data_IF_534744074133
#
_entry.id   IF_534744074133
#
_cell.length_a   1.000
_cell.length_b   1.000
_cell.length_c   1.000
_cell.angle_alpha   90.00
_cell.angle_beta   90.00
_cell.angle_gamma   90.00
#
_symmetry.space_group_name_H-M   'P 1'
#
loop_
_entity.id
_entity.type
_entity.pdbx_description
1 polymer ?
#
# COMPACT_ATOMS: atom_id res chain seq x y z
N UNK A 1 36.04 10.33 1.89
CA UNK A 1 35.28 11.44 2.33
C UNK A 1 34.62 10.96 3.83
N UNK A 2 34.69 11.93 4.33
CA UNK A 2 33.50 11.46 5.70
C UNK A 2 31.88 11.11 4.96
N UNK A 3 31.92 10.06 6.50
CA UNK A 3 30.14 9.95 5.93
C UNK A 3 28.92 11.06 6.14
N UNK A 4 29.82 12.37 6.77
CA UNK A 4 28.86 13.43 6.68
C UNK A 4 28.79 14.16 5.19
N UNK A 5 30.36 13.73 4.60
CA UNK A 5 30.25 14.84 2.96
C UNK A 5 29.20 13.64 2.39
N UNK A 6 29.55 12.15 2.30
CA UNK A 6 28.79 11.43 1.65
C UNK A 6 26.98 11.96 1.61
N UNK A 7 26.56 11.79 2.77
CA UNK A 7 25.37 12.53 3.47
C UNK A 7 25.23 13.48 2.36
N UNK A 8 25.62 14.44 2.91
CA UNK A 8 25.89 16.27 1.87
C UNK A 8 25.60 15.70 0.43
N UNK A 9 26.02 14.81 0.00
CA UNK A 9 26.45 14.94 -1.26
C UNK A 9 25.01 13.87 -1.68
N UNK A 10 24.83 13.19 -1.17
CA UNK A 10 23.40 12.59 -1.52
C UNK A 10 22.03 13.06 -1.20
N UNK A 11 22.52 14.18 -0.26
CA UNK A 11 21.09 15.21 -0.16
C UNK A 11 20.06 15.78 -1.02
N UNK A 12 18.79 15.70 -1.38
CA UNK A 12 18.14 16.02 0.01
C UNK A 12 17.65 14.58 0.81
N UNK A 13 17.56 14.59 1.87
CA UNK A 13 17.34 13.58 2.43
C UNK A 13 15.78 13.87 3.11
N UNK A 14 14.65 12.73 2.29
CA UNK A 14 13.33 12.66 3.08
C UNK A 14 13.33 11.75 4.69
N UNK A 15 14.15 10.38 4.74
CA UNK A 15 13.89 9.51 5.66
C UNK A 15 15.30 10.07 6.48
N UNK A 16 15.23 9.98 7.77
CA UNK A 16 16.30 10.01 8.88
C UNK A 16 16.91 9.11 9.46
N UNK A 17 17.70 8.39 8.57
CA UNK A 17 18.32 6.98 8.99
C UNK A 17 19.49 7.50 10.22
N UNK A 18 19.44 6.56 11.02
CA UNK A 18 20.23 6.31 12.15
C UNK A 18 21.85 5.55 11.96
N UNK A 19 22.96 6.29 11.83
CA UNK A 19 23.72 5.35 11.24
C UNK A 19 24.42 4.42 12.87
N UNK A 20 25.56 3.22 12.18
CA UNK A 20 26.15 2.72 13.78
C UNK A 20 27.08 3.66 14.39
N UNK A 21 27.38 4.98 14.05
CA UNK A 21 28.19 5.28 14.70
C UNK A 21 27.79 6.92 15.27
N UNK A 22 26.47 6.80 15.06
CA UNK A 22 25.27 7.81 15.70
C UNK A 22 24.77 8.44 14.56
N UNK A 23 25.52 9.38 14.04
CA UNK A 23 25.53 10.16 12.44
C UNK A 23 23.73 9.67 11.69
N UNK A 24 23.50 10.97 11.76
CA UNK A 24 21.76 11.01 10.91
C UNK A 24 21.72 11.70 9.56
N UNK A 25 20.94 10.88 8.87
CA UNK A 25 20.80 11.83 7.70
C UNK A 25 20.03 12.99 7.25
N UNK A 26 19.24 12.78 8.45
CA UNK A 26 18.17 14.12 8.35
C UNK A 26 17.51 14.86 10.07
N UNK A 27 18.56 14.73 10.83
CA UNK A 27 18.23 14.61 12.21
C UNK A 27 17.31 16.67 12.40
N UNK A 28 16.96 17.70 11.45
CA UNK A 28 16.05 18.13 11.39
C UNK A 28 15.28 18.51 10.83
N UNK A 29 14.54 17.03 10.22
CA UNK A 29 13.37 16.85 9.85
C UNK A 29 12.23 17.52 9.93
N UNK A 30 11.37 18.59 9.63
CA UNK A 30 9.91 18.88 10.02
C UNK A 30 9.24 18.06 10.71
N UNK A 31 9.16 16.89 10.35
CA UNK A 31 8.07 15.89 11.08
C UNK A 31 8.42 15.15 11.73
N UNK A 32 9.69 15.80 12.65
CA UNK A 32 10.47 14.84 13.22
C UNK A 32 11.58 14.19 13.67
N UNK A 33 11.64 12.70 14.23
CA UNK A 33 12.14 12.00 13.56
C UNK A 33 11.89 10.43 12.80
N UNK A 34 11.25 11.34 11.20
CA UNK A 34 10.66 10.45 10.35
C UNK A 34 12.15 9.63 9.51
N UNK A 35 11.18 8.07 9.50
CA UNK A 35 10.27 7.42 10.06
C UNK A 35 10.33 6.51 10.90
N UNK A 36 11.03 6.75 11.96
CA UNK A 36 11.62 6.22 13.14
C UNK A 36 10.23 5.37 13.83
N UNK A 37 9.74 7.07 14.41
CA UNK A 37 8.51 7.08 15.56
C UNK A 37 7.22 6.25 14.92
N UNK A 38 6.94 6.01 13.72
CA UNK A 38 5.91 5.43 12.72
C UNK A 38 6.14 4.02 13.11
N UNK A 39 7.77 3.62 13.24
CA UNK A 39 8.49 2.35 13.11
C UNK A 39 8.25 1.69 14.89
N UNK A 40 8.42 2.66 15.38
CA UNK A 40 8.50 2.15 17.42
C UNK A 40 6.84 1.86 17.41
N UNK A 41 6.06 2.27 16.40
CA UNK A 41 4.29 1.89 16.75
C UNK A 41 4.20 0.71 16.18
N UNK A 42 4.71 0.24 15.13
CA UNK A 42 4.35 -0.87 13.89
C UNK A 42 5.22 -1.57 14.55
N UNK A 43 6.60 -1.87 15.05
CA UNK A 43 7.62 -2.72 14.96
C UNK A 43 6.86 -3.92 15.58
N UNK A 44 6.48 -3.71 16.83
CA UNK A 44 5.98 -5.10 17.82
C UNK A 44 4.79 -5.67 17.14
N UNK A 45 4.54 -5.19 16.30
CA UNK A 45 2.48 -6.23 15.55
C UNK A 45 3.54 -7.00 14.30
N UNK A 46 4.40 -7.31 13.91
CA UNK A 46 5.18 -7.56 12.90
C UNK A 46 6.12 -9.14 13.42
N UNK A 47 6.63 -9.80 13.17
CA UNK A 47 7.44 -11.23 14.01
C UNK A 47 8.74 -10.18 13.92
N UNK A 48 9.10 -10.54 15.12
CA UNK A 48 11.16 -10.42 15.69
C UNK A 48 11.81 -11.33 14.29
N UNK A 49 11.87 -11.92 14.09
CA UNK A 49 12.53 -13.06 13.25
C UNK A 49 11.52 -12.62 11.95
N UNK A 50 12.52 -12.38 10.57
CA UNK A 50 11.90 -12.69 9.80
C UNK A 50 12.67 -13.56 8.30
N UNK A 51 13.54 -14.20 9.48
CA UNK A 51 14.74 -15.33 8.23
C UNK A 51 14.10 -15.78 7.26
N UNK A 52 13.92 -15.92 5.82
CA UNK A 52 13.48 -16.61 5.01
C UNK A 52 12.71 -15.93 4.88
N UNK A 53 12.07 -14.75 4.78
CA UNK A 53 10.97 -14.34 4.34
C UNK A 53 11.26 -13.37 3.05
N UNK A 54 10.67 -13.72 2.05
CA UNK A 54 10.49 -12.66 0.73
C UNK A 54 9.62 -11.40 0.94
N UNK A 55 10.13 -10.13 1.28
CA UNK A 55 9.53 -8.60 1.87
C UNK A 55 9.54 -7.72 0.60
N UNK A 56 8.39 -7.47 -0.03
CA UNK A 56 7.84 -6.60 -0.91
C UNK A 56 8.13 -4.78 -0.24
N UNK A 57 8.98 -4.05 -0.01
CA UNK A 57 8.93 -2.39 0.02
C UNK A 57 8.20 -1.53 -1.00
N UNK A 58 6.98 -1.30 -0.88
CA UNK A 58 6.48 -0.01 -2.45
C UNK A 58 6.82 1.44 -1.36
N UNK A 59 7.66 1.89 -2.56
CA UNK A 59 8.15 3.38 -2.36
C UNK A 59 9.35 3.69 -1.34
N UNK A 60 10.13 2.46 -0.85
CA UNK A 60 11.06 2.60 -0.50
C UNK A 60 11.73 3.94 0.12
N UNK A 61 11.65 4.82 -0.59
CA UNK A 61 12.54 6.05 -0.65
C UNK A 61 13.98 5.72 0.07
N UNK A 62 14.60 6.32 0.57
CA UNK A 62 16.10 5.69 1.12
C UNK A 62 16.02 4.68 2.19
N UNK A 63 14.91 4.02 2.13
CA UNK A 63 15.08 2.24 2.84
C UNK A 63 14.96 2.02 4.25
N UNK A 64 14.63 3.55 4.97
CA UNK A 64 14.24 3.11 6.33
C UNK A 64 14.04 1.64 6.65
N UNK A 65 12.73 1.30 6.55
CA UNK A 65 12.05 0.01 6.69
C UNK A 65 12.77 -1.20 5.94
N UNK A 66 12.77 -0.98 4.44
CA UNK A 66 13.85 -1.92 4.10
C UNK A 66 14.85 -2.29 4.78
N UNK A 67 15.74 -1.44 5.49
CA UNK A 67 16.96 -1.91 6.34
C UNK A 67 16.63 -2.69 7.62
N UNK A 68 15.49 -1.63 8.19
CA UNK A 68 15.22 -2.08 9.20
C UNK A 68 14.45 -3.55 9.36
N UNK A 69 13.47 -4.10 8.19
CA UNK A 69 13.02 -5.68 7.76
C UNK A 69 14.46 -6.04 7.65
N UNK A 70 15.12 -5.88 6.61
CA UNK A 70 16.70 -6.89 6.40
C UNK A 70 17.09 -6.79 7.86
N UNK A 71 17.26 -6.41 8.50
CA UNK A 71 18.10 -6.40 9.68
C UNK A 71 17.40 -7.36 10.82
N UNK A 72 16.20 -7.61 10.62
CA UNK A 72 15.42 -8.97 11.09
C UNK A 72 15.62 -9.97 10.21
N UNK A 73 16.35 -10.34 9.48
CA UNK A 73 16.75 -11.67 8.88
C UNK A 73 15.79 -11.77 7.13
N UNK A 74 15.11 -10.78 6.81
CA UNK A 74 14.15 -10.61 5.61
C UNK A 74 15.33 -10.10 4.04
N UNK A 75 14.84 -10.73 3.21
CA UNK A 75 15.45 -10.52 1.82
C UNK A 75 14.22 -9.28 1.41
N UNK A 76 14.73 -8.29 1.20
CA UNK A 76 14.05 -7.31 0.46
C UNK A 76 13.91 -6.73 -0.67
N UNK A 77 12.75 -7.01 -1.49
CA UNK A 77 12.84 -6.22 -2.60
C UNK A 77 12.34 -4.51 -2.01
N UNK A 78 13.26 -3.41 -2.03
CA UNK A 78 13.05 -2.34 -1.86
C UNK A 78 12.47 -1.95 -3.76
N UNK A 79 11.01 -1.16 -3.93
CA UNK A 79 11.21 -0.28 -5.06
C UNK A 79 10.56 1.34 -4.99
N UNK A 80 10.98 1.71 -5.92
CA UNK A 80 10.94 3.35 -6.00
C UNK A 80 10.80 3.77 -7.08
N UNK A 81 10.06 5.05 -7.64
CA UNK A 81 10.37 5.23 -9.02
C UNK A 81 11.55 6.47 -9.06
N UNK A 82 11.49 7.10 -7.59
CA UNK A 82 12.74 7.94 -7.80
C UNK A 82 14.17 7.41 -7.87
N UNK A 83 15.03 7.47 -9.13
CA UNK A 83 16.28 7.12 -8.53
C UNK A 83 17.49 7.48 -7.86
N UNK A 84 16.66 9.13 -6.85
CA UNK A 84 17.91 9.81 -6.25
C UNK A 84 17.57 8.71 -4.67
N UNK A 85 16.50 8.17 -4.41
CA UNK A 85 16.05 7.39 -3.17
C UNK A 85 16.70 6.22 -3.54
N UNK A 86 16.70 5.68 -4.66
CA UNK A 86 17.42 4.15 -4.41
C UNK A 86 18.86 4.33 -3.99
N UNK A 87 19.60 5.48 -4.92
CA UNK A 87 21.13 5.62 -4.63
C UNK A 87 21.23 5.61 -2.68
N UNK A 88 20.32 6.58 -2.15
CA UNK A 88 20.34 6.68 -0.74
C UNK A 88 19.93 5.32 0.01
N UNK A 89 19.04 4.31 -0.56
CA UNK A 89 19.18 3.55 0.07
C UNK A 89 20.20 2.27 -0.23
N UNK A 90 20.56 1.85 -1.14
CA UNK A 90 21.75 1.35 -1.69
C UNK A 90 23.08 1.89 -0.93
N UNK A 91 23.39 2.97 -0.57
CA UNK A 91 24.41 3.37 -0.05
C UNK A 91 24.14 3.21 1.75
N UNK A 92 23.05 3.78 2.08
CA UNK A 92 22.67 2.98 3.42
C UNK A 92 23.19 1.52 3.70
N UNK A 93 22.94 0.91 2.72
CA UNK A 93 22.70 -0.52 3.26
C UNK A 93 24.03 -1.33 3.09
N UNK A 94 25.06 -0.37 2.41
CA UNK A 94 26.20 -0.60 2.60
C UNK A 94 27.16 -0.40 3.55
N UNK A 95 26.46 1.24 4.20
CA UNK A 95 27.31 1.40 5.60
C UNK A 95 26.75 0.67 6.71
N UNK A 96 25.24 0.03 6.72
CA UNK A 96 24.91 -1.00 7.55
C UNK A 96 25.32 -2.69 7.46
N UNK A 97 26.04 -3.08 5.85
CA UNK A 97 26.42 -4.29 5.69
C UNK A 97 25.32 -5.18 5.72
N UNK A 98 24.33 -4.51 4.97
CA UNK A 98 22.90 -5.28 4.55
C UNK A 98 22.81 -5.60 3.02
N UNK A 99 23.76 -5.23 2.41
CA UNK A 99 23.44 -4.93 1.11
C UNK A 99 23.40 -6.30 0.10
N UNK A 100 23.53 -7.67 0.95
CA UNK A 100 23.17 -9.41 0.30
C UNK A 100 21.92 -9.23 0.95
N UNK A 101 20.91 -8.36 1.35
CA UNK A 101 19.86 -8.97 1.89
C UNK A 101 18.88 -7.68 0.99
N UNK A 102 19.15 -7.18 0.62
CA UNK A 102 18.54 -5.95 -0.06
C UNK A 102 18.57 -5.87 -1.65
N UNK A 103 17.45 -5.79 -2.20
CA UNK A 103 17.40 -5.74 -3.85
C UNK A 103 16.92 -4.87 -3.78
N UNK A 104 17.00 -3.66 -4.58
CA UNK A 104 16.76 -2.41 -5.28
C UNK A 104 16.14 -2.21 -6.38
N UNK A 105 15.12 -1.48 -6.92
CA UNK A 105 14.88 -1.71 -8.19
C UNK A 105 13.83 -0.14 -8.50
N UNK A 106 14.37 0.56 -9.66
CA UNK A 106 13.40 1.67 -10.19
C UNK A 106 12.28 1.04 -10.87
N UNK A 107 11.02 1.02 -10.29
CA UNK A 107 9.88 0.12 -10.39
C UNK A 107 8.71 0.99 -10.19
N UNK A 108 7.44 0.93 -11.02
CA UNK A 108 6.42 1.50 -11.00
C UNK A 108 5.54 0.32 -10.06
N UNK A 109 4.34 0.64 -9.05
CA UNK A 109 3.93 -0.52 -7.98
C UNK A 109 3.38 -1.64 -9.10
N UNK A 110 2.57 -0.39 -10.13
CA UNK A 110 1.82 -1.44 -11.33
C UNK A 110 2.69 -2.67 -12.13
N UNK A 111 3.95 -2.38 -11.85
CA UNK A 111 5.20 -3.71 -12.91
C UNK A 111 5.14 -4.45 -11.73
N UNK A 112 4.89 -4.47 -10.73
CA UNK A 112 4.65 -5.88 -9.42
C UNK A 112 3.97 -6.68 -10.26
N UNK A 113 2.93 -6.83 -10.86
CA UNK A 113 2.28 -7.43 -11.28
C UNK A 113 3.01 -8.76 -11.77
N UNK A 114 4.17 -8.21 -12.80
CA UNK A 114 4.88 -8.85 -13.76
C UNK A 114 5.84 -9.59 -13.44
N UNK A 115 6.22 -9.72 -12.00
CA UNK A 115 7.13 -10.14 -11.08
C UNK A 115 6.76 -11.58 -11.06
N UNK A 116 7.85 -12.73 -11.07
CA UNK A 116 7.37 -14.04 -11.28
C UNK A 116 7.89 -14.63 -9.67
N UNK A 117 6.73 -13.92 -8.57
CA UNK A 117 7.55 -14.12 -7.63
C UNK A 117 6.21 -13.28 -6.30
N UNK A 118 6.40 -13.60 -4.98
CA UNK A 118 5.62 -13.64 -4.48
C UNK A 118 5.98 -13.58 -2.93
N UNK A 119 5.25 -12.42 -2.12
CA UNK A 119 6.21 -12.17 -0.85
C UNK A 119 5.31 -12.62 0.24
N UNK A 120 5.91 -13.04 1.82
CA UNK A 120 5.56 -13.32 2.30
C UNK A 120 4.82 -11.95 3.59
N UNK A 121 5.52 -10.78 3.49
CA UNK A 121 5.00 -9.44 3.65
C UNK A 121 5.56 -8.50 2.48
N UNK A 122 4.27 -8.15 2.17
CA UNK A 122 4.41 -6.38 1.67
C UNK A 122 4.28 -5.85 2.74
N UNK A 123 5.05 -4.59 2.30
CA UNK A 123 5.28 -3.28 3.16
C UNK A 123 4.50 -1.85 2.14
N UNK A 124 3.74 -1.78 2.26
CA UNK A 124 2.41 -0.67 1.61
C UNK A 124 2.11 0.71 2.28
N UNK A 125 3.43 1.19 2.93
CA UNK A 125 2.75 2.45 3.36
C UNK A 125 3.33 4.24 2.77
N UNK A 126 2.31 4.83 2.90
CA UNK A 126 3.12 6.07 2.22
C UNK A 126 2.72 6.53 1.09
N UNK A 127 2.47 5.15 0.42
CA UNK A 127 2.11 5.39 -1.53
C UNK A 127 0.73 5.73 -2.00
N UNK A 128 -0.48 4.89 -1.38
CA UNK A 128 -1.80 4.82 -2.23
C UNK A 128 -2.43 6.01 -2.83
N UNK A 129 -2.04 7.03 -1.88
CA UNK A 129 -2.47 8.41 -2.03
C UNK A 129 -1.59 9.24 -3.00
N UNK A 130 -0.62 8.65 -3.68
CA UNK A 130 -0.07 9.20 -4.58
C UNK A 130 -0.34 8.62 -5.51
N UNK A 131 -1.50 7.62 -5.76
CA UNK A 131 -1.80 6.55 -7.49
C UNK A 131 -2.89 7.42 -7.73
N UNK A 132 -2.61 7.39 -9.02
CA UNK A 132 -4.23 7.64 -10.09
C UNK A 132 -5.12 6.21 -10.07
N UNK A 133 -4.83 4.96 -9.77
CA UNK A 133 -5.22 4.03 -10.00
C UNK A 133 -5.20 3.04 -8.19
N UNK A 134 -5.32 3.33 -7.27
CA UNK A 134 -5.17 3.01 -6.14
C UNK A 134 -5.99 1.55 -5.90
N UNK A 135 -7.17 1.38 -6.23
CA UNK A 135 -7.46 -0.21 -6.58
C UNK A 135 -6.73 -0.81 -7.04
N UNK A 136 -6.29 -0.44 -8.12
CA UNK A 136 -5.73 -1.59 -9.35
C UNK A 136 -4.40 -1.78 -8.30
N UNK A 137 -3.60 -1.07 -7.94
CA UNK A 137 -2.15 -1.51 -6.58
C UNK A 137 -2.47 -2.33 -5.53
N UNK A 138 -3.84 -2.14 -4.85
CA UNK A 138 -4.24 -3.03 -3.77
C UNK A 138 -4.60 -4.39 -4.52
N UNK A 139 -5.35 -4.22 -5.64
CA UNK A 139 -5.58 -5.77 -6.48
C UNK A 139 -3.85 -6.09 -6.49
N UNK A 140 -3.49 -5.97 -7.01
CA UNK A 140 -1.65 -6.17 -7.68
C UNK A 140 -1.41 -6.59 -6.20
N UNK A 141 -0.83 -5.62 -5.02
CA UNK A 141 -0.50 -6.03 -3.99
C UNK A 141 -0.68 -7.44 -3.11
N UNK A 142 -2.16 -7.41 -3.56
CA UNK A 142 -3.13 -8.31 -2.10
C UNK A 142 -2.64 -10.17 -3.14
N UNK A 143 -2.66 -9.82 -4.37
CA UNK A 143 -2.08 -11.35 -5.28
C UNK A 143 -1.06 -11.80 -5.03
N UNK A 144 0.04 -10.59 -4.68
CA UNK A 144 1.58 -10.64 -4.58
C UNK A 144 1.43 -11.19 -2.93
N UNK A 145 0.90 -11.13 -1.98
CA UNK A 145 0.85 -10.87 -0.79
C UNK A 145 0.78 -12.64 -0.34
N UNK A 146 1.09 -13.38 0.67
CA UNK A 146 1.34 -14.47 0.79
C UNK A 146 0.63 -14.43 2.33
N UNK A 147 1.15 -13.92 3.39
CA UNK A 147 0.69 -13.93 4.52
C UNK A 147 0.31 -12.40 5.14
N UNK A 148 1.15 -11.51 5.08
CA UNK A 148 1.10 -10.11 5.92
C UNK A 148 1.03 -8.98 4.63
N UNK A 149 0.18 -7.76 4.78
CA UNK A 149 0.27 -7.17 4.47
C UNK A 149 0.34 -5.47 5.57
N UNK A 150 1.29 -4.93 5.65
CA UNK A 150 1.47 -3.79 6.31
C UNK A 150 1.41 -2.61 5.20
N UNK A 151 -0.35 -1.92 5.57
CA UNK A 151 -0.97 -0.96 5.09
C UNK A 151 -0.87 0.60 5.81
N UNK A 152 -0.43 1.69 4.95
CA UNK A 152 -0.88 2.75 5.48
C UNK A 152 -1.00 4.01 4.03
N UNK A 153 -2.05 4.88 4.66
CA UNK A 153 -2.49 5.83 3.39
C UNK A 153 -3.07 7.17 4.02
N UNK A 154 -2.69 8.22 4.06
CA UNK A 154 -3.01 9.92 4.07
C UNK A 154 -4.74 9.44 3.99
N UNK A 155 -5.33 9.63 4.92
CA UNK A 155 -7.34 9.29 5.41
C UNK A 155 -7.36 10.96 5.36
N UNK A 156 -8.84 11.00 4.99
CA UNK A 156 -9.67 12.10 5.84
C UNK A 156 -9.56 12.02 7.10
N UNK A 157 -10.20 13.02 7.82
CA UNK A 157 -9.94 12.90 9.51
C UNK A 157 -11.33 12.52 9.72
N UNK A 158 -11.01 11.26 11.23
CA UNK A 158 -12.07 10.90 11.60
C UNK A 158 -11.72 9.40 11.46
N UNK A 159 -12.81 8.29 12.76
CA UNK A 159 -12.33 7.26 12.45
C UNK A 159 -13.86 6.23 12.54
N UNK A 160 -14.90 6.85 12.06
CA UNK A 160 -16.39 6.53 12.08
C UNK A 160 -16.17 5.53 11.01
N UNK A 161 -16.87 4.18 11.31
CA UNK A 161 -17.17 3.14 10.26
C UNK A 161 -18.67 2.96 11.06
N UNK A 162 -19.09 2.43 9.50
CA UNK A 162 -20.37 1.66 9.43
C UNK A 162 -20.65 1.17 8.69
N UNK A 163 -20.92 -0.53 8.57
CA UNK A 163 -21.06 -1.50 7.91
C UNK A 163 -22.16 -0.98 6.87
N UNK A 164 -21.64 -0.62 5.79
CA UNK A 164 -22.63 -0.69 4.33
C UNK A 164 -23.18 -1.98 4.06
N UNK A 165 -24.85 -1.58 3.64
CA UNK A 165 -25.32 -2.63 3.36
C UNK A 165 -24.92 -3.74 2.32
N UNK A 166 -25.19 -5.18 2.22
CA UNK A 166 -24.68 -5.73 0.84
C UNK A 166 -25.73 -5.57 -0.18
N UNK A 167 -26.88 -4.69 -0.35
CA UNK A 167 -28.11 -3.84 -1.42
C UNK A 167 -27.96 -2.88 -0.93
N UNK A 168 -28.51 -1.93 -1.52
CA UNK A 168 -29.47 -0.69 -1.61
C UNK A 168 -30.04 -0.08 -2.67
N UNK A 169 -31.25 0.46 -2.91
CA UNK A 169 -31.50 1.49 -4.05
C UNK A 169 -30.78 2.53 -4.63
N UNK A 170 -30.88 2.34 -5.81
CA UNK A 170 -30.40 3.45 -6.22
C UNK A 170 -31.06 4.78 -6.05
N UNK A 171 -31.97 5.16 -5.59
CA UNK A 171 -32.90 6.52 -5.06
C UNK A 171 -32.54 6.36 -2.90
N UNK A 172 -32.07 5.21 -2.49
CA UNK A 172 -31.63 5.11 -1.22
C UNK A 172 -29.83 5.67 -0.92
N UNK A 173 -29.31 6.64 -2.23
CA UNK A 173 -27.90 7.37 -1.79
C UNK A 173 -27.68 8.42 -0.80
N UNK A 174 -29.02 8.73 -0.56
CA UNK A 174 -28.78 9.57 0.98
C UNK A 174 -27.95 9.31 2.36
N UNK A 175 -27.90 8.22 2.08
CA UNK A 175 -27.36 7.10 3.16
C UNK A 175 -25.83 7.07 2.92
N UNK A 176 -25.46 7.43 1.79
CA UNK A 176 -24.14 7.55 1.26
C UNK A 176 -23.04 9.01 2.17
N UNK A 177 -24.11 9.56 2.61
CA UNK A 177 -23.32 11.25 3.35
C UNK A 177 -23.19 10.98 4.65
N UNK A 178 -23.84 9.51 5.15
CA UNK A 178 -23.66 9.13 6.72
C UNK A 178 -21.99 9.28 6.86
N UNK A 179 -21.16 9.77 8.21
CA UNK A 179 -20.42 9.90 8.69
C UNK A 179 -19.66 8.91 8.42
N UNK A 180 -19.66 7.62 8.92
CA UNK A 180 -19.33 6.22 8.62
C UNK A 180 -19.22 5.40 7.54
N UNK A 181 -19.97 6.43 6.53
CA UNK A 181 -20.31 5.76 5.24
C UNK A 181 -18.48 5.77 4.40
N UNK A 182 -18.32 4.48 3.96
CA UNK A 182 -17.27 4.36 3.39
C UNK A 182 -17.30 5.34 1.79
N UNK A 183 -16.36 6.78 1.87
CA UNK A 183 -16.18 7.45 0.55
C UNK A 183 -14.66 8.16 0.90
N UNK A 184 -14.54 8.52 -0.35
CA UNK A 184 -12.89 9.07 -0.88
C UNK A 184 -13.19 10.66 -1.17
N UNK A 185 -11.76 11.94 -0.53
CA UNK A 185 -12.20 12.78 -1.33
C UNK A 185 -11.15 12.79 -2.49
N UNK A 186 -11.66 13.33 -3.05
CA UNK A 186 -10.38 13.73 -4.66
C UNK A 186 -9.60 14.75 -4.46
N UNK A 187 -8.24 15.15 -4.20
CA UNK A 187 -7.83 16.05 -4.32
C UNK A 187 -7.42 16.57 -6.00
N UNK A 188 -8.33 17.63 -6.66
CA UNK A 188 -7.49 18.16 -7.41
C UNK A 188 -5.99 18.41 -8.12
N UNK A 189 -5.90 19.25 -6.99
CA UNK A 189 -4.59 20.24 -6.69
C UNK A 189 -3.22 19.99 -6.28
N UNK A 190 -3.55 20.60 -5.21
CA UNK A 190 -2.48 20.37 -3.79
C UNK A 190 -2.70 20.59 -2.88
N UNK A 191 -2.05 19.20 -2.10
CA UNK A 191 -2.20 19.26 -0.48
C UNK A 191 -0.82 19.13 0.15
N UNK A 192 -0.79 20.70 1.08
CA UNK A 192 0.66 20.69 1.53
C UNK A 192 1.96 21.03 0.77
N UNK A 193 1.21 21.45 -0.21
CA UNK A 193 2.21 21.61 -1.67
C UNK A 193 3.10 21.05 -2.52
N UNK A 194 2.31 19.47 -2.20
CA UNK A 194 2.63 18.40 -3.09
C UNK A 194 1.20 18.31 -4.21
N UNK A 195 2.16 18.05 -5.25
CA UNK A 195 0.72 17.99 -6.60
C UNK A 195 -0.13 16.53 -6.59
N UNK A 196 1.10 15.34 -6.06
CA UNK A 196 0.78 13.83 -6.03
C UNK A 196 0.06 13.71 -5.49
N UNK A 197 -0.87 14.21 -4.54
CA UNK A 197 -1.84 14.01 -3.97
C UNK A 197 -3.06 13.74 -4.67
N UNK A 198 -3.55 12.63 -4.55
CA UNK A 198 -5.08 12.34 -5.48
C UNK A 198 -6.12 11.91 -4.59
N UNK A 199 -6.25 11.27 -3.48
CA UNK A 199 -7.15 10.21 -2.83
C UNK A 199 -6.73 10.27 -1.28
N UNK A 200 -7.91 10.75 -0.50
CA UNK A 200 -7.98 10.34 1.32
C UNK A 200 -9.06 9.72 1.51
N UNK A 201 -8.88 8.31 1.26
CA UNK A 201 -9.99 7.90 1.94
C UNK A 201 -10.56 8.01 3.17
N UNK A 202 -11.56 8.27 3.54
CA UNK A 202 -11.87 8.05 5.35
C UNK A 202 -11.66 6.57 5.34
N UNK A 203 -11.45 6.48 7.31
CA UNK A 203 -11.43 4.91 7.64
C UNK A 203 -12.45 4.53 6.94
N UNK A 204 -13.47 4.39 7.00
CA UNK A 204 -14.75 3.46 6.68
C UNK A 204 -14.51 2.50 5.06
N UNK A 205 -14.02 3.66 4.22
CA UNK A 205 -13.12 3.53 3.09
C UNK A 205 -12.58 2.50 2.96
N UNK A 206 -11.19 3.40 4.11
CA UNK A 206 -9.70 1.85 4.10
C UNK A 206 -10.28 0.54 4.43
N UNK A 207 -11.05 0.20 5.15
CA UNK A 207 -11.60 -1.21 5.49
C UNK A 207 -12.44 -1.52 4.51
N UNK A 208 -13.10 -0.75 3.65
CA UNK A 208 -13.88 -1.40 2.48
C UNK A 208 -12.88 -1.79 1.48
N UNK A 209 -11.96 -0.91 1.08
CA UNK A 209 -11.19 -1.18 -0.18
C UNK A 209 -10.14 -2.68 0.16
N UNK A 210 -9.80 -2.49 1.47
CA UNK A 210 -8.79 -3.87 1.78
C UNK A 210 -10.01 -5.49 1.76
N UNK A 211 -10.82 -4.96 2.25
CA UNK A 211 -11.81 -6.16 1.89
C UNK A 211 -12.16 -6.49 0.95
N UNK A 212 -12.56 -5.58 0.32
CA UNK A 212 -12.66 -5.69 -1.54
C UNK A 212 -11.72 -5.89 -2.20
N UNK A 213 -9.95 -6.05 -1.91
CA UNK A 213 -9.28 -6.60 -2.15
C UNK A 213 -8.62 -7.85 -1.92
N UNK A 214 -9.24 -8.35 -1.00
CA UNK A 214 -9.64 -9.79 -0.38
C UNK A 214 -8.47 -9.47 1.06
N UNK A 215 -8.34 -8.99 1.44
CA UNK A 215 -7.28 -8.50 2.58
C UNK A 215 -8.24 -8.31 4.40
N UNK A 216 -7.96 -9.13 4.93
CA UNK A 216 -9.02 -8.86 6.34
C UNK A 216 -7.72 -8.06 7.16
N UNK A 217 -8.27 -7.07 7.96
CA UNK A 217 -7.38 -6.14 8.76
C UNK A 217 -7.66 -7.05 9.98
N UNK A 218 -6.24 -7.49 10.68
CA UNK A 218 -5.99 -7.90 12.14
C UNK A 218 -5.82 -7.32 13.48
N UNK A 219 -5.00 -5.98 12.70
CA UNK A 219 -4.82 -4.79 14.08
C UNK A 219 -4.76 -3.73 13.38
N UNK A 220 -4.90 -2.96 14.48
CA UNK A 220 -4.78 -0.87 13.96
C UNK A 220 -3.83 -0.77 14.98
N UNK A 221 -2.06 -0.84 14.25
CA UNK A 221 -1.47 -0.40 15.13
C UNK A 221 -0.95 1.19 15.73
N UNK A 222 -1.73 1.76 14.55
CA UNK A 222 -0.98 3.53 14.96
C UNK A 222 -2.10 4.28 14.04
N UNK A 223 -2.33 5.52 13.70
CA UNK A 223 -3.03 6.05 12.94
C UNK A 223 -2.94 5.98 11.81
N UNK A 224 -3.49 5.96 11.02
CA UNK A 224 -4.06 5.12 9.14
C UNK A 224 -3.25 4.19 9.17
N UNK A 225 -2.59 3.10 10.28
CA UNK A 225 -2.15 1.98 9.95
C UNK A 225 -2.68 0.56 10.38
N UNK A 226 -2.60 -0.39 8.88
CA UNK A 226 -3.75 -1.54 9.22
C UNK A 226 -2.81 -2.70 9.29
N UNK A 227 -2.84 -3.93 9.70
CA UNK A 227 -2.14 -4.79 9.32
C UNK A 227 -2.82 -5.86 9.09
N UNK A 228 -2.90 -6.32 7.86
CA UNK A 228 -4.10 -7.16 6.89
C UNK A 228 -3.29 -8.85 6.92
N UNK A 229 -3.79 -9.81 6.61
CA UNK A 229 -3.68 -11.26 6.22
C UNK A 229 -4.52 -11.42 5.07
N UNK A 230 -4.23 -11.95 4.09
CA UNK A 230 -4.59 -12.56 3.02
C UNK A 230 -5.97 -13.38 3.48
N UNK A 231 -7.09 -12.98 3.28
CA UNK A 231 -8.54 -14.08 3.28
C UNK A 231 -8.69 -14.71 1.77
N UNK A 232 -8.90 -15.69 2.11
CA UNK A 232 -9.20 -16.74 0.76
C UNK A 232 -10.46 -16.81 0.46
N UNK A 233 -11.61 -16.15 1.39
CA UNK A 233 -12.76 -16.40 1.74
C UNK A 233 -13.30 -14.83 0.77
N UNK A 234 -12.99 -13.67 0.97
CA UNK A 234 -12.80 -12.37 0.60
C UNK A 234 -12.22 -12.57 -1.10
N UNK A 235 -11.15 -13.52 -1.15
CA UNK A 235 -10.58 -13.16 -2.40
C UNK A 235 -11.03 -13.63 -3.43
N UNK A 236 -12.39 -14.83 -2.99
CA UNK A 236 -12.57 -15.83 -3.72
C UNK A 236 -14.22 -14.54 -4.03
N UNK A 237 -14.50 -13.92 -3.36
CA UNK A 237 -15.59 -12.71 -3.72
C UNK A 237 -15.28 -11.90 -4.83
N UNK A 238 -13.99 -11.70 -5.41
CA UNK A 238 -13.66 -10.51 -6.04
C UNK A 238 -13.85 -10.59 -7.45
N UNK A 239 -14.06 -12.27 -7.74
CA UNK A 239 -14.47 -12.74 -9.11
C UNK A 239 -15.20 -11.60 -10.40
N UNK A 240 -15.89 -10.69 -9.69
CA UNK A 240 -16.99 -9.67 -10.85
C UNK A 240 -15.74 -8.60 -10.96
N UNK A 241 -14.46 -8.98 -10.09
CA UNK A 241 -13.68 -8.04 -11.09
C UNK A 241 -12.44 -9.17 -11.96
N UNK A 242 -12.28 -9.76 -11.91
CA UNK A 242 -11.20 -10.95 -12.38
C UNK A 242 -10.84 -10.33 -13.74
N UNK A 243 -12.18 -9.98 -14.79
CA UNK A 243 -11.36 -9.73 -16.04
C UNK A 243 -11.11 -8.28 -16.34
N UNK A 244 -11.47 -7.18 -15.26
CA UNK A 244 -10.72 -5.38 -15.39
C UNK A 244 -9.72 -6.17 -15.03
N UNK A 245 -8.99 -6.59 -13.84
CA UNK A 245 -7.42 -7.12 -13.66
C UNK A 245 -6.84 -7.55 -14.26
N UNK A 246 -7.15 -8.51 -14.97
CA UNK A 246 -6.67 -9.56 -16.02
C UNK A 246 -6.47 -8.32 -17.10
N UNK A 247 -7.20 -7.89 -17.43
CA UNK A 247 -6.72 -6.47 -18.87
C UNK A 247 -5.70 -5.81 -18.18
N UNK A 248 -5.91 -5.07 -17.09
CA UNK A 248 -5.47 -3.90 -16.41
C UNK A 248 -3.77 -4.88 -16.69
N UNK A 249 -3.80 -5.52 -15.76
CA UNK A 249 -2.16 -6.32 -15.81
C UNK A 249 -1.66 -6.82 -17.42
N UNK A 250 -2.41 -6.58 -18.49
CA UNK A 250 -2.12 -7.50 -19.81
C UNK A 250 -2.43 -8.95 -20.12
N UNK A 251 -2.92 -9.92 -19.22
CA UNK A 251 -3.48 -10.94 -19.39
C UNK A 251 -4.70 -11.21 -20.22
N UNK A 252 -4.76 -12.50 -20.71
CA UNK A 252 -6.03 -12.99 -21.48
C UNK A 252 -7.36 -12.56 -20.20
N UNK A 253 -8.48 -12.03 -20.66
CA UNK A 253 -9.37 -11.96 -19.77
C UNK A 253 -10.71 -12.07 -20.29
N UNK A 254 -10.91 -12.83 -21.91
CA UNK A 254 -12.24 -13.04 -22.46
C UNK A 254 -13.21 -13.97 -21.72
N UNK A 255 -12.07 -14.90 -21.29
CA UNK A 255 -12.88 -16.03 -20.93
C UNK A 255 -13.72 -15.57 -19.32
N UNK A 256 -12.79 -14.84 -18.38
CA UNK A 256 -13.37 -14.05 -17.33
C UNK A 256 -14.69 -13.53 -17.66
N UNK A 257 -14.90 -12.11 -18.26
CA UNK A 257 -15.82 -11.31 -18.36
C UNK A 257 -16.81 -12.33 -19.19
N UNK A 258 -16.99 -13.77 -19.77
CA UNK A 258 -18.04 -14.40 -20.01
C UNK A 258 -18.73 -15.10 -18.37
N UNK A 259 -17.95 -15.51 -17.57
CA UNK A 259 -18.45 -15.80 -16.55
C UNK A 259 -19.46 -14.34 -16.10
N UNK A 260 -18.97 -13.38 -15.87
CA UNK A 260 -19.73 -12.09 -15.38
C UNK A 260 -20.70 -11.86 -15.97
N UNK A 261 -20.63 -11.83 -17.47
CA UNK A 261 -21.84 -11.09 -18.08
C UNK A 261 -22.88 -12.39 -18.21
N UNK A 262 -22.79 -13.67 -18.34
CA UNK A 262 -23.86 -14.56 -18.54
C UNK A 262 -25.28 -14.85 -17.18
N UNK A 263 -25.00 -13.83 -16.68
CA UNK A 263 -25.96 -13.13 -15.55
C UNK A 263 -26.30 -12.02 -14.97
N UNK A 264 -25.74 -10.93 -15.67
CA UNK A 264 -26.09 -9.46 -15.92
C UNK A 264 -26.93 -8.78 -16.52
N UNK A 265 -27.05 -9.74 -17.88
CA UNK A 265 -28.36 -9.18 -18.61
C UNK A 265 -29.76 -9.10 -18.01
N UNK A 266 -29.96 -10.22 -17.02
CA UNK A 266 -31.06 -10.55 -16.25
C UNK A 266 -31.48 -9.56 -15.13
N UNK A 267 -30.54 -8.94 -14.30
CA UNK A 267 -30.78 -8.26 -13.30
C UNK A 267 -31.15 -6.72 -14.17
N UNK A 268 -30.26 -6.02 -15.01
CA UNK A 268 -30.70 -5.00 -15.68
C UNK A 268 -32.24 -5.05 -16.48
N UNK A 269 -32.78 -6.03 -16.65
CA UNK A 269 -34.04 -6.08 -17.08
C UNK A 269 -35.38 -5.88 -16.13
N UNK A 270 -35.09 -7.28 -14.96
CA UNK A 270 -35.98 -7.35 -13.89
C UNK A 270 -36.03 -5.70 -13.22
N UNK A 271 -34.99 -5.12 -13.23
CA UNK A 271 -34.90 -3.91 -12.18
C UNK A 271 -35.71 -2.45 -12.96
N UNK A 272 -36.27 -2.60 -14.23
CA UNK A 272 -36.50 -1.84 -15.13
C UNK A 272 -38.49 -2.42 -14.87
N UNK A 273 -38.83 -2.71 -14.56
CA UNK A 273 -40.64 -3.44 -14.23
C UNK A 273 -40.94 -3.41 -13.25
N UNK A 274 -40.38 -3.12 -11.93
CA UNK A 274 -40.27 -2.73 -10.83
C UNK A 274 -41.82 -1.32 -10.72
N UNK A 275 -41.25 -1.14 -11.72
CA UNK A 275 -42.28 0.33 -11.06
C UNK A 275 -43.93 0.63 -11.82
N UNK A 276 -44.78 -0.22 -11.84
CA UNK A 276 -46.38 -0.02 -11.83
C UNK A 276 -47.26 0.09 -10.43
#
# INVERSE_FOLDING_TARGET
MSIQDEIEQLGPWFHNLHLPDGVQTAPHHTLGDFPAFKWQELQGHIPADLTGWQVLDVGCNAGFYSLELAKRGAHVLGIDVDPHYLRQAEWAARQLGLSDRLELQQMQVYDVARLDRQFDLVWYMGVLYHLRYPLLSLDILSQKTRRLMVFQTLTMPGEEAQEAPSDFGLHDRQQMLAPGWPKMAFIENKMAGDPTNWWAPNHAAVEAMLRSCGLRITQRPGHEMYLCEVDEQLRQNQHWNQSEYLSAVGLEWQQAVQEKVTGKNTYMVAGANGHH
#
